data_IF_240177122269
#
_entry.id   IF_240177122269
#
_cell.length_a   1.000
_cell.length_b   1.000
_cell.length_c   1.000
_cell.angle_alpha   90.00
_cell.angle_beta   90.00
_cell.angle_gamma   90.00
#
_symmetry.space_group_name_H-M   'P 1'
#
loop_
_entity.id
_entity.type
_entity.pdbx_description
1 polymer ?
#
# COMPACT_ATOMS: atom_id res chain seq x y z
N UNK A 1 -1.82 16.47 -16.63
CA UNK A 1 -1.07 16.82 -15.41
C UNK A 1 -0.48 15.48 -14.96
N UNK A 2 0.64 15.07 -15.29
CA UNK A 2 1.71 13.60 -15.13
C UNK A 2 2.45 13.94 -13.78
N UNK A 3 1.48 13.17 -13.07
CA UNK A 3 2.53 12.89 -11.39
C UNK A 3 3.74 12.61 -11.77
N UNK A 4 4.73 12.66 -11.57
CA UNK A 4 6.10 12.67 -11.64
C UNK A 4 6.18 11.52 -10.58
N UNK A 5 6.54 10.64 -10.49
CA UNK A 5 6.57 9.23 -9.49
C UNK A 5 8.17 9.53 -8.85
N UNK A 6 7.95 10.32 -7.55
CA UNK A 6 9.58 10.77 -6.79
C UNK A 6 9.88 8.96 -6.07
N UNK A 7 10.57 8.82 -6.19
CA UNK A 7 11.18 7.87 -5.77
C UNK A 7 11.42 7.70 -4.13
N UNK A 8 11.86 9.07 -3.69
CA UNK A 8 12.14 9.62 -2.66
C UNK A 8 11.23 9.68 -1.41
N UNK A 9 10.37 10.57 -2.14
CA UNK A 9 9.13 10.96 -1.48
C UNK A 9 7.61 9.88 -1.40
N UNK A 10 8.21 8.96 -2.44
CA UNK A 10 6.75 7.73 -2.53
C UNK A 10 7.11 6.51 -1.38
N UNK A 11 8.18 6.63 -0.26
CA UNK A 11 7.58 5.52 0.58
C UNK A 11 6.35 6.14 1.81
N UNK A 12 7.18 7.51 2.29
CA UNK A 12 6.10 7.70 3.12
C UNK A 12 4.45 8.22 2.82
N UNK A 13 4.34 8.71 1.75
CA UNK A 13 3.36 8.82 0.39
C UNK A 13 2.32 7.46 0.43
N UNK A 14 3.32 6.42 -0.10
CA UNK A 14 2.64 4.83 0.21
C UNK A 14 2.21 4.51 1.24
N UNK A 15 3.05 4.27 2.12
CA UNK A 15 2.59 4.25 3.58
C UNK A 15 1.52 4.76 4.42
N UNK A 16 1.32 6.58 4.40
CA UNK A 16 0.12 6.70 4.56
C UNK A 16 -1.12 6.42 4.05
N UNK A 17 -1.11 6.24 2.46
CA UNK A 17 -2.04 6.00 1.96
C UNK A 17 -2.43 4.50 2.09
N UNK A 18 -1.91 3.15 2.20
CA UNK A 18 -2.09 2.33 2.71
C UNK A 18 -2.16 2.38 4.35
N UNK A 19 -2.15 3.18 4.95
CA UNK A 19 -2.15 3.26 6.54
C UNK A 19 -3.97 3.79 6.57
N UNK A 20 -3.80 4.84 5.80
CA UNK A 20 -5.22 5.43 5.31
C UNK A 20 -6.43 4.57 5.01
N UNK A 21 -5.99 3.50 4.00
CA UNK A 21 -6.80 2.28 3.59
C UNK A 21 -6.95 1.65 4.45
N UNK A 22 -6.09 1.23 5.26
CA UNK A 22 -6.36 0.14 6.57
C UNK A 22 -7.51 0.48 7.11
N UNK A 23 -7.24 1.84 7.72
CA UNK A 23 -8.02 2.39 9.38
C UNK A 23 -8.94 2.96 8.76
N UNK A 24 -9.19 2.95 7.34
CA UNK A 24 -10.59 3.28 6.67
C UNK A 24 -11.48 2.07 6.48
N UNK A 25 -11.04 0.91 6.37
CA UNK A 25 -11.92 -0.09 6.56
C UNK A 25 -11.68 -1.41 7.91
N UNK A 26 -11.56 -0.41 8.78
CA UNK A 26 -11.43 -0.97 9.99
C UNK A 26 -10.24 -1.75 10.24
N UNK A 27 -9.13 -1.41 10.11
CA UNK A 27 -7.71 -2.05 10.41
C UNK A 27 -7.26 -3.42 9.87
N UNK A 28 -8.30 -3.77 9.05
CA UNK A 28 -7.77 -5.04 7.73
C UNK A 28 -8.24 -4.57 6.59
N UNK A 29 -7.47 -4.96 5.45
CA UNK A 29 -7.92 -4.78 3.81
C UNK A 29 -7.17 -5.84 3.37
N UNK A 30 -8.69 -6.46 2.50
CA UNK A 30 -7.53 -7.22 1.91
C UNK A 30 -6.65 -7.33 0.95
N UNK A 31 -5.30 -7.97 0.62
CA UNK A 31 -4.28 -7.13 -0.19
C UNK A 31 -4.67 -7.24 -1.78
N UNK A 32 -5.68 -7.94 -2.03
CA UNK A 32 -5.77 -8.07 -3.35
C UNK A 32 -6.60 -6.32 -3.91
N UNK A 33 -7.51 -6.01 -2.79
CA UNK A 33 -7.72 -4.49 -2.86
C UNK A 33 -6.92 -3.40 -2.39
N UNK A 34 -6.04 -3.77 -1.88
CA UNK A 34 -4.93 -2.80 -1.76
C UNK A 34 -3.94 -2.52 -2.51
N UNK A 35 -3.68 -3.75 -3.29
CA UNK A 35 -2.84 -3.46 -4.63
C UNK A 35 -3.45 -2.87 -5.66
N UNK A 36 -5.09 -3.37 -5.65
CA UNK A 36 -5.68 -2.22 -6.65
C UNK A 36 -5.67 -1.33 -6.35
N UNK A 37 -5.76 -0.40 -5.00
CA UNK A 37 -6.15 0.41 -4.65
C UNK A 37 -4.77 1.46 -5.52
N UNK A 38 -3.52 0.74 -5.29
CA UNK A 38 -2.33 0.89 -5.12
C UNK A 38 -1.87 1.13 -6.67
N UNK A 39 -2.38 0.38 -7.70
CA UNK A 39 -2.51 0.29 -8.97
C UNK A 39 -3.02 1.14 -9.52
N UNK A 40 -4.48 1.56 -9.00
CA UNK A 40 -5.11 2.85 -9.60
C UNK A 40 -4.50 4.38 -9.01
N UNK A 41 -3.57 4.28 -8.43
CA UNK A 41 -3.07 5.69 -7.91
C UNK A 41 -1.30 5.58 -8.63
N UNK A 42 -1.12 4.67 -9.82
CA UNK A 42 -0.29 4.04 -10.28
C UNK A 42 1.00 3.51 -9.68
N UNK A 43 1.04 3.07 -8.71
CA UNK A 43 1.73 2.15 -7.89
C UNK A 43 2.04 0.41 -8.55
N UNK A 44 2.81 -0.07 -8.92
CA UNK A 44 3.11 -1.57 -9.36
C UNK A 44 2.74 -2.14 -8.54
N UNK A 45 1.97 -3.49 -8.60
CA UNK A 45 1.66 -4.80 -7.37
C UNK A 45 3.14 -5.72 -7.48
N UNK A 46 3.56 -5.62 -8.60
CA UNK A 46 4.51 -6.44 -8.01
C UNK A 46 6.15 -5.79 -7.23
N UNK A 47 6.68 -4.64 -7.57
CA UNK A 47 7.30 -3.85 -6.97
C UNK A 47 6.28 -3.60 -5.39
N UNK A 48 5.55 -3.74 -4.83
CA UNK A 48 4.58 -3.38 -3.40
C UNK A 48 4.90 -4.00 -2.84
N UNK A 49 4.87 -5.63 -3.21
CA UNK A 49 4.43 -7.12 -2.57
C UNK A 49 6.24 -6.57 -2.00
N UNK A 50 6.77 -6.94 -1.93
CA UNK A 50 7.83 -6.91 -1.30
C UNK A 50 8.18 -5.81 -0.29
N UNK A 51 8.01 -4.15 -0.78
CA UNK A 51 8.06 -3.10 0.00
C UNK A 51 7.10 -3.05 1.35
N UNK A 52 5.95 -4.03 1.11
CA UNK A 52 4.55 -3.94 2.18
C UNK A 52 5.78 -4.72 3.39
N UNK A 53 6.13 -5.29 3.40
CA UNK A 53 7.05 -5.58 4.91
C UNK A 53 7.89 -4.53 5.16
N UNK A 54 8.46 -3.99 4.42
CA UNK A 54 9.47 -3.00 4.60
C UNK A 54 8.61 -1.70 5.07
N UNK A 55 7.80 -1.71 4.80
CA UNK A 55 6.52 -0.31 5.42
C UNK A 55 5.95 -0.96 6.59
N UNK A 56 6.13 -1.70 7.09
CA UNK A 56 5.38 -2.43 8.51
C UNK A 56 4.02 -3.16 8.10
N UNK A 57 3.77 -3.56 7.27
CA UNK A 57 1.99 -3.88 7.12
C UNK A 57 2.50 -5.73 6.56
N UNK A 58 1.74 -6.46 7.56
CA UNK A 58 1.90 -7.64 7.77
C UNK A 58 1.12 -8.05 7.01
N UNK A 59 1.05 -9.29 6.37
CA UNK A 59 0.07 -9.65 4.95
C UNK A 59 0.00 -11.14 5.54
N UNK A 60 -1.16 -11.34 6.11
CA UNK A 60 -2.29 -12.27 6.91
C UNK A 60 -2.84 -13.04 6.26
N UNK A 61 -3.27 -14.41 5.75
CA UNK A 61 -4.44 -14.78 5.26
C UNK A 61 -4.99 -14.20 3.55
N UNK A 62 -3.92 -13.70 3.62
CA UNK A 62 -4.50 -12.67 2.29
C UNK A 62 -4.74 -11.27 2.50
N UNK A 63 -4.96 -10.66 4.08
CA UNK A 63 -5.03 -9.56 4.59
C UNK A 63 -4.02 -8.84 4.64
N UNK A 64 -3.72 -7.35 4.29
CA UNK A 64 -3.21 -6.74 4.79
C UNK A 64 -3.17 -5.85 5.95
N UNK A 65 -2.31 -5.91 6.94
CA UNK A 65 -2.94 -4.89 8.13
C UNK A 65 -1.59 -4.69 8.80
N UNK A 66 -1.61 -3.36 9.35
CA UNK A 66 -0.63 -2.47 9.96
C UNK A 66 0.00 -3.12 11.13
N UNK A 67 0.88 -3.58 11.30
CA UNK A 67 1.92 -4.41 12.31
C UNK A 67 2.14 -3.48 13.56
#
# INVERSE_FOLDING_TARGET
MTYKFNPLIGKSTIYNLIKGKIEAEGGEVPLKDLLDYLGKQGYFKEALQPRLKDLGIDVIDGKARLR
#
